data_IF_589406629045
#
_entry.id   IF_589406629045
#
_cell.length_a   1.000
_cell.length_b   1.000
_cell.length_c   1.000
_cell.angle_alpha   90.00
_cell.angle_beta   90.00
_cell.angle_gamma   90.00
#
_symmetry.space_group_name_H-M   'P 1'
#
loop_
_entity.id
_entity.type
_entity.pdbx_description
1 polymer ?
#
# COMPACT_ATOMS: atom_id res chain seq x y z
N UNK A 1 15.40 21.97 23.95
CA UNK A 1 16.08 20.91 23.21
C UNK A 1 16.18 19.47 24.17
N UNK A 2 15.60 19.81 25.39
CA UNK A 2 15.55 18.44 26.24
C UNK A 2 14.44 17.99 26.79
N UNK A 3 13.62 18.72 26.35
CA UNK A 3 12.40 18.39 26.64
C UNK A 3 12.01 17.41 25.46
N UNK A 4 11.86 17.83 24.53
CA UNK A 4 11.89 17.12 23.56
C UNK A 4 12.21 15.70 23.27
N UNK A 5 13.73 15.46 23.21
CA UNK A 5 14.30 14.06 23.36
C UNK A 5 13.43 13.14 24.93
N UNK A 6 12.94 13.87 25.97
CA UNK A 6 12.63 13.49 26.87
C UNK A 6 11.23 12.92 27.32
N UNK A 7 10.47 14.07 26.26
CA UNK A 7 9.14 13.65 26.36
C UNK A 7 8.43 13.64 25.34
N UNK A 8 8.55 14.17 24.52
CA UNK A 8 7.89 14.08 22.73
C UNK A 8 8.38 12.57 21.80
N UNK A 9 9.26 12.59 21.73
CA UNK A 9 9.89 11.63 21.13
C UNK A 9 9.71 10.60 21.58
N UNK A 10 9.58 9.93 22.65
CA UNK A 10 8.83 8.97 23.18
C UNK A 10 7.36 8.70 23.60
N UNK A 11 6.29 10.26 23.61
CA UNK A 11 5.09 10.01 23.29
C UNK A 11 5.45 9.57 21.88
N UNK A 12 5.87 9.86 21.01
CA UNK A 12 5.52 9.75 19.60
C UNK A 12 5.44 8.15 19.29
N UNK A 13 6.41 7.67 19.47
CA UNK A 13 6.81 6.31 19.44
C UNK A 13 5.66 5.03 20.04
N UNK A 14 4.74 6.05 21.07
CA UNK A 14 3.52 5.39 21.80
C UNK A 14 2.47 5.36 20.03
N UNK A 15 2.55 6.16 19.20
CA UNK A 15 1.11 6.78 18.33
C UNK A 15 1.58 5.91 17.20
N UNK A 16 0.72 5.59 16.27
CA UNK A 16 0.16 4.92 14.94
C UNK A 16 -0.32 6.20 14.21
N UNK A 17 0.99 5.97 13.18
CA UNK A 17 0.52 7.24 11.95
C UNK A 17 -0.21 6.56 10.72
N UNK A 18 -1.37 7.36 10.58
CA UNK A 18 -2.19 6.46 9.52
C UNK A 18 -1.77 7.25 8.02
N UNK A 19 -1.34 6.61 7.33
CA UNK A 19 -0.75 7.40 5.94
C UNK A 19 -1.78 6.77 5.05
N UNK A 20 -2.64 7.94 3.93
CA UNK A 20 -3.90 7.17 3.57
C UNK A 20 -3.73 7.04 2.23
N UNK A 21 -2.79 8.21 1.70
CA UNK A 21 -2.41 8.51 0.58
C UNK A 21 -1.00 9.52 0.36
N UNK A 22 -0.75 8.95 -1.04
CA UNK A 22 0.78 9.36 -1.72
C UNK A 22 1.28 10.99 -1.30
N UNK A 23 0.29 11.91 -1.07
CA UNK A 23 0.46 13.33 -0.63
C UNK A 23 0.91 12.97 1.01
N UNK A 24 0.14 12.51 1.47
CA UNK A 24 0.49 12.07 3.54
C UNK A 24 1.92 11.27 3.80
N UNK A 25 2.68 10.56 2.81
CA UNK A 25 3.74 9.90 2.37
C UNK A 25 4.69 11.36 2.13
N UNK A 26 4.48 12.18 1.02
CA UNK A 26 5.17 13.36 0.76
C UNK A 26 5.16 14.45 1.44
N UNK A 27 4.61 14.11 2.70
CA UNK A 27 3.93 15.50 4.18
C UNK A 27 5.15 15.16 5.00
N UNK A 28 4.48 13.48 5.40
CA UNK A 28 5.42 12.77 6.62
C UNK A 28 7.04 12.60 6.61
N UNK A 29 7.15 12.53 5.07
CA UNK A 29 9.07 12.51 4.88
C UNK A 29 9.33 14.21 4.81
N UNK A 30 8.06 15.12 4.44
CA UNK A 30 9.51 16.55 4.78
C UNK A 30 8.88 17.13 6.51
N UNK A 31 8.07 16.14 7.36
CA UNK A 31 8.07 16.63 8.55
C UNK A 31 9.31 16.20 9.32
N UNK A 32 9.81 14.39 8.99
CA UNK A 32 11.26 13.82 9.68
C UNK A 32 11.88 14.63 9.32
N UNK A 33 12.17 15.33 7.71
CA UNK A 33 13.56 15.74 7.18
C UNK A 33 13.54 16.64 7.54
N UNK A 34 12.60 17.66 8.66
CA UNK A 34 12.31 19.05 9.18
C UNK A 34 13.92 18.84 10.16
N UNK A 35 14.72 20.03 9.87
CA UNK A 35 15.56 20.52 11.16
C UNK A 35 14.77 20.98 12.59
N UNK A 36 13.41 21.19 12.54
CA UNK A 36 13.13 21.72 13.73
C UNK A 36 12.75 20.18 14.42
N UNK A 37 12.95 19.35 13.83
CA UNK A 37 12.32 17.91 14.56
C UNK A 37 13.27 17.32 14.77
N UNK A 38 14.28 17.19 14.84
CA UNK A 38 15.46 16.46 15.09
C UNK A 38 15.18 15.27 15.08
N UNK A 39 15.53 13.75 15.26
CA UNK A 39 15.55 12.39 15.07
C UNK A 39 14.03 11.70 14.76
N UNK A 40 13.45 12.46 14.54
CA UNK A 40 11.38 12.20 14.11
C UNK A 40 11.72 10.80 13.65
N UNK A 41 12.08 10.83 12.60
CA UNK A 41 12.41 9.31 12.03
C UNK A 41 12.51 8.21 12.78
N UNK A 42 13.32 8.38 13.75
CA UNK A 42 13.82 7.14 14.73
C UNK A 42 12.41 7.03 16.04
N UNK A 43 11.75 7.87 16.16
CA UNK A 43 10.80 8.14 17.30
C UNK A 43 9.56 7.31 16.20
N UNK A 44 9.64 7.12 15.10
CA UNK A 44 7.98 6.43 14.68
C UNK A 44 8.21 4.61 13.95
N UNK A 45 7.84 4.41 15.52
CA UNK A 45 7.40 2.72 15.25
C UNK A 45 6.70 1.86 15.28
N UNK A 46 5.05 2.41 14.68
CA UNK A 46 3.89 2.16 13.98
C UNK A 46 3.27 2.85 12.94
N UNK A 47 3.20 2.23 11.82
CA UNK A 47 3.02 3.21 10.08
C UNK A 47 1.19 2.34 10.15
N UNK A 48 0.29 2.43 9.22
CA UNK A 48 -0.63 2.04 8.95
C UNK A 48 -0.77 3.10 7.96
N UNK A 49 -0.55 1.51 6.56
CA UNK A 49 -1.18 2.29 5.40
C UNK A 49 -2.93 2.25 5.29
N UNK A 50 -3.36 2.99 4.98
CA UNK A 50 -5.32 2.71 4.97
C UNK A 50 -5.81 3.16 3.56
N UNK A 51 -4.58 3.43 2.23
CA UNK A 51 -5.29 3.57 0.98
C UNK A 51 -3.58 3.11 0.57
N UNK A 52 -3.27 1.93 0.76
CA UNK A 52 -2.29 0.87 0.07
C UNK A 52 -2.83 0.53 -1.35
N UNK A 53 -3.45 1.83 -1.84
CA UNK A 53 -3.53 1.40 -3.51
C UNK A 53 -2.68 1.22 -4.42
N UNK A 54 -2.32 1.19 -5.48
CA UNK A 54 -1.62 0.31 -6.73
C UNK A 54 -2.03 0.42 -7.45
N UNK A 55 -3.00 1.34 -8.42
CA UNK A 55 -3.68 1.49 -9.66
C UNK A 55 -3.42 1.64 -10.69
N UNK A 56 -3.35 0.55 -11.87
CA UNK A 56 -2.79 0.48 -13.28
C UNK A 56 -2.07 1.34 -13.72
N UNK A 57 -3.01 2.96 -13.56
CA UNK A 57 -2.35 4.08 -14.48
C UNK A 57 -0.97 4.75 -14.05
N UNK A 58 -0.69 4.15 -12.55
CA UNK A 58 0.38 4.58 -12.01
C UNK A 58 1.28 3.82 -11.70
N UNK A 59 0.63 2.19 -11.87
CA UNK A 59 2.29 1.10 -11.64
C UNK A 59 2.81 1.37 -12.36
N UNK A 60 2.67 1.64 -13.80
CA UNK A 60 3.95 1.21 -14.67
C UNK A 60 5.09 2.54 -15.05
N UNK A 61 5.04 3.41 -14.73
CA UNK A 61 5.90 4.44 -14.14
C UNK A 61 6.72 4.51 -13.04
N UNK A 62 6.53 3.36 -11.73
CA UNK A 62 6.85 3.37 -10.47
C UNK A 62 7.28 1.87 -10.44
N UNK A 63 8.84 2.20 -10.13
CA UNK A 63 9.31 0.87 -10.16
C UNK A 63 9.28 -0.09 -8.48
N UNK A 64 9.19 1.16 -7.40
CA UNK A 64 8.88 0.86 -6.25
C UNK A 64 8.06 1.62 -5.04
N UNK A 65 7.21 1.13 -4.52
CA UNK A 65 6.38 1.72 -3.45
C UNK A 65 6.60 2.49 -2.45
N UNK A 66 6.27 3.99 -2.93
CA UNK A 66 6.35 4.98 -1.90
C UNK A 66 6.12 4.70 -0.32
N UNK A 67 5.02 3.67 -0.11
CA UNK A 67 4.70 3.56 1.41
C UNK A 67 5.84 2.75 1.94
N UNK A 68 6.47 1.63 1.07
CA UNK A 68 7.08 1.11 1.61
C UNK A 68 8.99 1.24 1.42
N UNK A 69 9.23 2.07 0.71
CA UNK A 69 10.17 3.34 0.51
C UNK A 69 10.26 3.86 1.64
N UNK A 70 8.96 4.45 2.56
CA UNK A 70 8.96 5.39 3.59
C UNK A 70 9.64 4.16 4.67
N UNK A 71 8.72 3.14 4.70
CA UNK A 71 9.45 1.90 5.87
C UNK A 71 10.59 2.04 6.34
N UNK A 72 11.37 1.75 4.67
CA UNK A 72 12.65 1.60 5.08
C UNK A 72 13.69 2.45 5.80
N UNK A 73 13.30 3.86 5.59
CA UNK A 73 13.94 4.74 6.34
C UNK A 73 13.42 5.20 7.56
N UNK A 74 12.44 4.09 8.31
CA UNK A 74 12.21 3.91 9.95
C UNK A 74 12.71 2.80 10.24
N UNK A 75 14.09 3.34 11.30
CA UNK A 75 15.19 2.38 12.03
C UNK A 75 14.37 1.66 12.74
N UNK A 76 13.31 2.02 13.43
CA UNK A 76 12.78 1.61 14.35
C UNK A 76 11.53 0.75 14.37
N UNK A 77 10.88 1.23 13.30
CA UNK A 77 9.42 0.77 12.82
C UNK A 77 9.61 -0.98 13.32
N UNK A 78 8.76 -1.17 13.95
CA UNK A 78 8.35 -2.58 15.05
C UNK A 78 6.70 -3.04 14.03
N UNK A 79 6.00 -1.72 13.76
CA UNK A 79 4.38 -2.34 13.56
C UNK A 79 4.40 -1.79 12.07
N UNK A 80 4.36 -2.04 11.48
CA UNK A 80 3.66 -2.13 9.90
C UNK A 80 2.13 -2.53 9.90
N UNK A 81 1.11 -2.28 9.50
CA UNK A 81 -0.36 -2.23 8.75
C UNK A 81 -0.47 -1.99 7.82
N UNK A 82 -1.25 -2.79 6.69
CA UNK A 82 -1.34 -2.92 5.82
C UNK A 82 -2.78 -2.92 5.01
N UNK A 83 -3.63 -2.22 4.62
CA UNK A 83 -4.80 -2.07 4.20
C UNK A 83 -4.65 -2.60 2.31
N UNK A 84 -5.38 -3.52 2.38
CA UNK A 84 -5.36 -3.47 0.72
C UNK A 84 -6.56 -3.52 0.39
N UNK A 85 -7.20 -3.10 -0.85
CA UNK A 85 -8.44 -3.29 -1.18
C UNK A 85 -8.73 -4.21 -2.72
N UNK A 86 -9.93 -5.18 -2.92
CA UNK A 86 -10.06 -5.98 -3.59
C UNK A 86 -9.81 -5.68 -4.92
N UNK A 87 -9.74 -4.69 -5.56
CA UNK A 87 -9.78 -4.25 -7.03
C UNK A 87 -8.38 -4.04 -7.07
N UNK A 88 -7.43 -3.96 -6.56
CA UNK A 88 -5.94 -4.03 -6.32
C UNK A 88 -5.17 -5.04 -6.43
N UNK A 89 -5.98 -6.34 -5.87
CA UNK A 89 -5.72 -7.34 -6.18
C UNK A 89 -6.21 -8.47 -7.23
N UNK A 90 -7.29 -7.68 -8.19
CA UNK A 90 -7.58 -8.47 -9.58
C UNK A 90 -6.89 -7.33 -10.45
N UNK A 91 -6.99 -8.05 -11.66
CA UNK A 91 -6.88 -7.59 -13.09
C UNK A 91 -8.05 -8.11 -14.10
N UNK A 92 -7.98 -7.26 -14.95
CA UNK A 92 -9.14 -7.83 -16.85
C UNK A 92 -8.93 -9.37 -16.63
N UNK A 93 -10.30 -10.29 -16.75
CA UNK A 93 -9.89 -11.50 -17.33
C UNK A 93 -9.43 -11.52 -19.16
N UNK A 94 -9.55 -10.37 -19.70
CA UNK A 94 -10.03 -10.69 -21.26
C UNK A 94 -8.41 -9.11 -21.75
N UNK A 95 -7.97 -9.70 -22.35
CA UNK A 95 -7.23 -8.19 -23.23
C UNK A 95 -7.73 -7.11 -23.17
N UNK A 96 -7.15 -5.79 -23.64
CA UNK A 96 -8.14 -4.52 -24.25
C UNK A 96 -8.65 -4.74 -25.69
N UNK A 97 -7.98 -5.59 -26.20
CA UNK A 97 -8.80 -5.63 -27.57
C UNK A 97 -9.49 -6.90 -27.40
N UNK A 98 -9.57 -7.85 -27.05
CA UNK A 98 -11.32 -8.61 -26.64
C UNK A 98 -12.17 -8.25 -25.68
N UNK A 99 -12.10 -7.22 -24.88
CA UNK A 99 -12.64 -6.31 -24.45
C UNK A 99 -13.72 -5.37 -25.29
N UNK A 100 -12.93 -4.74 -26.05
CA UNK A 100 -13.44 -3.84 -26.93
C UNK A 100 -14.15 -4.56 -28.17
N UNK A 101 -13.99 -5.80 -28.34
CA UNK A 101 -14.88 -6.60 -29.40
C UNK A 101 -15.79 -7.38 -28.70
N UNK A 102 -15.53 -7.62 -27.45
CA UNK A 102 -17.19 -7.82 -26.61
C UNK A 102 -18.07 -6.71 -26.30
N UNK A 103 -17.90 -5.78 -25.84
CA UNK A 103 -18.32 -4.45 -26.23
C UNK A 103 -19.02 -4.42 -27.35
N UNK A 104 -18.39 -4.47 -28.16
CA UNK A 104 -18.99 -4.05 -29.61
C UNK A 104 -19.86 -5.10 -30.33
N UNK A 105 -20.35 -5.86 -29.62
CA UNK A 105 -20.96 -7.39 -29.96
C UNK A 105 -22.18 -7.28 -28.47
N UNK A 106 -21.57 -6.54 -27.77
CA UNK A 106 -22.92 -5.95 -26.72
C UNK A 106 -22.64 -6.99 -25.31
N UNK A 107 -21.57 -7.70 -25.53
CA UNK A 107 -21.52 -8.60 -24.38
C UNK A 107 -20.64 -7.93 -22.96
N UNK A 108 -21.13 -6.77 -22.44
CA UNK A 108 -20.60 -5.51 -21.69
C UNK A 108 -20.29 -6.75 -20.48
N UNK A 109 -21.11 -6.97 -19.63
CA UNK A 109 -21.16 -8.49 -18.59
C UNK A 109 -19.96 -9.21 -18.65
N UNK A 110 -19.76 -9.13 -19.51
CA UNK A 110 -18.51 -10.49 -20.09
C UNK A 110 -17.15 -9.44 -19.93
N UNK A 111 -17.43 -8.66 -20.86
CA UNK A 111 -15.94 -7.63 -21.01
C UNK A 111 -15.67 -6.66 -19.18
N UNK A 112 -16.42 -6.68 -18.52
CA UNK A 112 -16.05 -6.54 -17.18
C UNK A 112 -15.59 -7.05 -16.18
N UNK A 113 -15.53 -8.66 -16.64
CA UNK A 113 -14.97 -9.78 -15.51
C UNK A 113 -13.60 -9.56 -15.48
N UNK A 114 -13.42 -10.00 -14.19
CA UNK A 114 -12.29 -9.58 -13.27
C UNK A 114 -11.41 -11.38 -12.90
N UNK A 115 -10.31 -11.24 -13.00
CA UNK A 115 -9.92 -12.68 -12.78
C UNK A 115 -8.60 -12.05 -11.32
N UNK A 116 -8.86 -12.77 -10.25
CA UNK A 116 -7.61 -12.44 -9.17
C UNK A 116 -6.57 -12.71 -10.04
N UNK A 117 -4.90 -11.53 -9.06
CA UNK A 117 -3.87 -11.88 -9.17
C UNK A 117 -3.40 -13.35 -8.42
N UNK A 118 -2.32 -13.84 -9.09
CA UNK A 118 -1.59 -14.93 -8.32
C UNK A 118 -0.62 -14.35 -7.39
N UNK A 119 -0.71 -15.11 -6.00
CA UNK A 119 0.25 -14.51 -5.13
C UNK A 119 1.34 -13.67 -5.33
N UNK A 120 2.62 -14.22 -6.25
CA UNK A 120 3.63 -14.04 -6.73
C UNK A 120 3.70 -12.81 -7.63
N UNK A 121 2.27 -12.29 -8.47
CA UNK A 121 2.06 -11.36 -8.85
C UNK A 121 1.84 -9.77 -7.91
N UNK A 122 1.17 -10.19 -6.84
CA UNK A 122 0.73 -9.24 -5.73
C UNK A 122 1.66 -8.49 -5.05
N UNK A 123 2.54 -9.76 -4.64
CA UNK A 123 3.85 -9.61 -3.70
C UNK A 123 4.60 -8.60 -5.18
N UNK A 124 4.78 -8.97 -6.48
CA UNK A 124 5.98 -7.63 -7.45
C UNK A 124 5.28 -6.60 -7.56
N UNK A 125 3.89 -6.55 -7.93
CA UNK A 125 2.61 -5.43 -8.12
C UNK A 125 3.22 -4.31 -6.52
N UNK A 126 2.95 -4.94 -5.65
CA UNK A 126 2.66 -3.69 -4.31
C UNK A 126 4.54 -3.90 -3.65
N UNK A 127 5.44 -4.16 -4.29
CA UNK A 127 6.65 -4.44 -3.74
C UNK A 127 6.83 -4.74 -2.71
N UNK A 128 6.41 -5.72 -2.07
CA UNK A 128 6.04 -6.28 -0.82
C UNK A 128 7.50 -7.34 -0.26
N UNK A 129 8.44 -7.28 -1.25
CA UNK A 129 9.64 -8.00 -0.84
C UNK A 129 10.29 -6.74 0.25
N UNK A 130 9.95 -5.57 0.24
CA UNK A 130 10.59 -4.48 0.99
C UNK A 130 10.43 -4.66 2.27
N UNK A 131 9.02 -5.24 2.76
CA UNK A 131 9.13 -5.25 4.14
C UNK A 131 10.39 -5.76 5.11
N UNK A 132 10.90 -7.07 4.22
CA UNK A 132 11.96 -7.79 4.93
C UNK A 132 13.22 -6.91 5.14
N UNK A 133 13.16 -5.77 4.94
CA UNK A 133 14.77 -4.35 4.62
C UNK A 133 14.45 -3.90 6.23
N UNK A 134 13.04 -4.11 6.30
CA UNK A 134 12.77 -3.19 7.64
C UNK A 134 12.91 -4.40 8.90
N UNK A 135 14.57 -4.19 9.91
CA UNK A 135 14.76 -5.45 10.57
C UNK A 135 14.40 -5.30 11.62
N UNK A 136 13.53 -4.08 12.74
CA UNK A 136 12.87 -4.34 13.77
C UNK A 136 11.37 -4.77 13.87
N UNK A 137 10.74 -4.77 12.25
CA UNK A 137 9.46 -5.16 12.43
C UNK A 137 9.33 -6.42 12.96
N UNK A 138 8.24 -6.75 14.18
CA UNK A 138 7.85 -7.42 14.98
C UNK A 138 6.35 -8.12 13.96
N UNK A 139 5.84 -7.40 13.73
CA UNK A 139 4.34 -7.23 13.26
C UNK A 139 3.84 -6.65 12.46
N UNK A 140 3.65 -8.02 11.48
CA UNK A 140 2.91 -7.20 9.94
C UNK A 140 1.27 -7.41 10.58
N UNK A 141 0.51 -6.45 9.84
CA UNK A 141 -0.91 -7.03 9.54
C UNK A 141 -1.13 -6.77 8.64
N UNK A 142 -1.59 -7.75 7.38
CA UNK A 142 -2.39 -7.49 6.34
C UNK A 142 -3.66 -7.57 6.59
N UNK A 143 -4.60 -6.43 6.11
CA UNK A 143 -6.43 -6.49 5.98
C UNK A 143 -6.86 -6.10 4.72
N UNK A 144 -7.42 -7.13 4.00
CA UNK A 144 -8.14 -7.15 3.18
C UNK A 144 -9.81 -6.55 3.21
N UNK A 145 -9.80 -5.28 2.40
CA UNK A 145 -10.84 -5.05 2.15
C UNK A 145 -11.82 -5.48 0.66
N UNK A 146 -13.02 -6.19 1.48
CA UNK A 146 -13.67 -7.07 0.30
C UNK A 146 -14.84 -5.50 -0.25
N UNK A 147 -14.93 -5.37 -1.21
CA UNK A 147 -15.59 -4.82 -2.37
C UNK A 147 -16.72 -5.53 -2.93
N UNK A 148 -18.38 -5.47 -2.78
CA UNK A 148 -19.34 -5.88 -3.22
C UNK A 148 -19.07 -6.02 -5.13
N UNK A 149 -18.16 -4.81 -5.74
CA UNK A 149 -18.30 -4.17 -6.69
C UNK A 149 -17.37 -5.24 -7.33
N UNK A 150 -16.44 -5.25 -6.81
CA UNK A 150 -15.16 -6.66 -7.19
C UNK A 150 -15.82 -7.83 -7.27
N UNK A 151 -16.33 -8.15 -6.03
CA UNK A 151 -17.01 -9.67 -6.26
C UNK A 151 -17.66 -9.99 -6.76
N UNK A 152 -18.83 -8.89 -7.35
CA UNK A 152 -19.90 -9.38 -8.47
C UNK A 152 -19.08 -9.73 -9.90
N UNK A 153 -17.72 -8.51 -10.08
CA UNK A 153 -17.15 -8.84 -11.43
C UNK A 153 -16.45 -10.35 -11.66
N UNK A 154 -15.63 -10.97 -10.34
CA UNK A 154 -14.55 -11.60 -9.79
C UNK A 154 -14.98 -13.67 -9.66
N UNK A 155 -16.10 -13.82 -10.11
CA UNK A 155 -17.14 -14.48 -9.69
C UNK A 155 -16.51 -16.12 -10.30
N UNK A 156 -15.68 -16.03 -11.32
CA UNK A 156 -15.56 -17.20 -12.23
C UNK A 156 -14.08 -17.06 -12.22
N UNK A 157 -12.92 -16.99 -11.44
CA UNK A 157 -11.46 -16.93 -11.46
C UNK A 157 -11.00 -17.99 -10.88
N UNK A 158 -10.26 -18.84 -11.47
CA UNK A 158 -8.89 -19.89 -10.58
C UNK A 158 -7.75 -18.76 -10.86
N UNK A 159 -7.03 -18.39 -9.65
CA UNK A 159 -5.30 -18.00 -10.14
C UNK A 159 -4.88 -18.32 -11.26
#
# INVERSE_FOLDING_TARGET
>A
PQGYRTKTLPFVATLTFKITCVPDVNHLRKIIESPYLPELFAAITKVQFTGFHWFSGIAHNRTSNPNLLLCNILPHLQELTINFHTAGMTISAWSERDRIRMENEGNLRRSKQLKVLRMADVVRKYDLNRIFRCRNISLVRLICWDSAIVRYHSQNGDP
#
